data_IF_618710996944
#
_entry.id   IF_618710996944
#
_cell.length_a   1.000
_cell.length_b   1.000
_cell.length_c   1.000
_cell.angle_alpha   90.00
_cell.angle_beta   90.00
_cell.angle_gamma   90.00
#
_symmetry.space_group_name_H-M   'P 1'
#
loop_
_entity.id
_entity.type
_entity.pdbx_description
1 polymer ?
#
# COMPACT_ATOMS: atom_id res chain seq x y z
N UNK A 1 -12.37 -0.42 19.17
CA UNK A 1 -12.75 -0.04 18.14
C UNK A 1 -11.88 1.27 18.33
N UNK A 2 -11.33 0.75 16.82
CA UNK A 2 -9.81 1.53 17.19
C UNK A 2 -10.61 3.16 16.36
N UNK A 3 -9.29 4.12 16.35
CA UNK A 3 -9.56 5.19 15.84
C UNK A 3 -8.87 5.52 14.75
N UNK A 4 -9.51 5.70 13.72
CA UNK A 4 -8.91 6.20 12.66
C UNK A 4 -8.09 7.69 12.80
N UNK A 5 -6.90 7.48 13.13
CA UNK A 5 -5.98 8.95 13.47
C UNK A 5 -5.28 9.11 11.66
N UNK A 6 -6.22 9.79 11.24
CA UNK A 6 -5.65 10.51 9.99
C UNK A 6 -4.47 11.51 10.25
N UNK A 7 -3.32 10.87 9.72
CA UNK A 7 -2.02 11.74 10.53
C UNK A 7 -2.19 12.30 9.15
N UNK A 8 -1.96 13.70 9.22
CA UNK A 8 -2.15 14.78 8.15
C UNK A 8 -0.79 14.17 7.45
N UNK A 9 -0.98 15.02 6.12
CA UNK A 9 -0.22 14.75 4.77
C UNK A 9 1.18 14.43 5.79
N UNK A 10 1.80 13.68 5.79
CA UNK A 10 3.51 13.65 6.23
C UNK A 10 4.36 14.01 5.12
N UNK A 11 5.15 15.16 4.65
CA UNK A 11 6.38 15.55 4.01
C UNK A 11 7.59 14.88 4.75
N UNK A 12 8.15 13.71 4.16
CA UNK A 12 8.94 12.68 4.52
C UNK A 12 10.02 12.92 3.36
N UNK A 13 11.44 13.38 3.87
CA UNK A 13 12.48 13.88 2.84
C UNK A 13 13.45 12.20 2.64
N UNK A 14 13.49 12.10 0.74
CA UNK A 14 14.33 11.04 0.81
C UNK A 14 15.26 11.51 0.13
N UNK A 15 16.81 11.51 0.59
CA UNK A 15 17.86 11.96 -0.78
C UNK A 15 17.55 13.45 -1.00
N UNK A 16 16.94 14.37 -0.41
CA UNK A 16 16.83 15.76 -1.07
C UNK A 16 14.94 15.78 -1.79
N UNK A 17 14.52 14.58 -1.77
CA UNK A 17 12.99 14.41 -2.44
C UNK A 17 12.05 14.22 -1.66
N UNK A 18 11.44 15.60 -1.69
CA UNK A 18 9.79 15.39 -0.16
C UNK A 18 8.69 14.78 -1.15
N UNK A 19 8.18 13.62 -0.77
CA UNK A 19 7.06 12.59 -0.62
C UNK A 19 5.63 13.04 0.05
N UNK A 20 4.89 13.09 -1.02
CA UNK A 20 3.58 13.48 0.08
C UNK A 20 3.17 11.81 0.00
N UNK A 21 2.39 11.65 1.18
CA UNK A 21 1.72 10.50 2.15
C UNK A 21 0.31 10.93 2.55
N UNK A 22 -0.42 9.53 2.71
CA UNK A 22 -1.33 9.31 3.18
C UNK A 22 -0.98 8.11 3.86
N UNK A 23 -1.25 8.26 5.38
CA UNK A 23 -1.16 7.05 6.42
C UNK A 23 -2.73 6.63 6.81
N UNK A 24 -2.98 5.57 6.49
CA UNK A 24 -4.04 4.88 7.32
C UNK A 24 -3.57 3.53 8.43
N UNK A 25 -4.41 3.07 8.86
CA UNK A 25 -4.40 1.64 10.12
C UNK A 25 -5.35 1.12 9.44
N UNK A 26 -5.08 -0.32 8.98
CA UNK A 26 -6.45 -1.36 9.36
C UNK A 26 -6.13 -2.33 10.53
N UNK A 27 -5.29 -2.14 11.57
CA UNK A 27 -4.85 -3.11 12.50
C UNK A 27 -3.19 -3.06 12.28
N UNK A 28 -2.29 -2.85 11.11
CA UNK A 28 -1.54 -2.88 11.04
C UNK A 28 -1.16 -1.04 10.45
N UNK A 29 -0.16 -0.68 10.41
CA UNK A 29 0.49 0.76 9.48
C UNK A 29 0.63 0.44 7.99
N UNK A 30 0.04 1.63 7.69
CA UNK A 30 0.06 1.57 6.07
C UNK A 30 0.60 3.29 5.99
N UNK A 31 1.23 3.28 4.49
CA UNK A 31 1.70 4.76 3.68
C UNK A 31 1.44 4.70 2.58
N UNK A 32 0.55 5.26 1.99
CA UNK A 32 -0.26 5.35 0.83
C UNK A 32 0.75 6.58 0.38
N UNK A 33 0.88 6.50 -1.18
CA UNK A 33 1.56 7.92 -1.86
C UNK A 33 1.59 7.77 -3.59
N UNK A 34 0.61 8.87 -4.08
CA UNK A 34 1.06 9.16 -5.44
C UNK A 34 1.92 9.83 -6.26
N UNK A 35 3.15 9.94 -5.17
CA UNK A 35 3.97 11.17 -5.49
C UNK A 35 4.57 12.06 -4.82
N UNK A 36 5.88 12.65 -5.72
CA UNK A 36 6.64 13.82 -4.64
C UNK A 36 5.79 14.93 -4.66
N UNK A 37 6.25 16.06 -3.85
CA UNK A 37 6.05 17.00 -3.95
C UNK A 37 5.80 18.04 -5.34
N UNK A 38 7.07 17.56 -6.24
CA UNK A 38 7.30 18.24 -7.44
C UNK A 38 6.37 17.13 -8.29
N UNK A 39 5.82 16.16 -8.29
CA UNK A 39 5.41 15.17 -9.76
C UNK A 39 4.35 13.88 -8.62
N UNK A 40 3.36 14.42 -9.51
CA UNK A 40 2.17 13.65 -8.94
C UNK A 40 2.00 12.15 -10.01
N UNK A 41 2.36 12.32 -10.91
CA UNK A 41 2.20 11.23 -12.03
C UNK A 41 3.46 10.15 -12.10
N UNK A 42 3.46 9.52 -10.80
CA UNK A 42 4.08 8.28 -10.48
C UNK A 42 3.89 7.01 -11.45
N UNK A 43 4.86 6.66 -11.85
CA UNK A 43 4.87 5.23 -12.66
C UNK A 43 5.53 4.22 -11.89
N UNK A 44 4.64 4.00 -11.49
CA UNK A 44 5.04 2.46 -10.81
C UNK A 44 5.99 1.33 -10.97
N UNK A 45 5.89 1.25 -12.48
CA UNK A 45 6.47 0.27 -12.45
C UNK A 45 8.04 0.62 -12.80
N UNK A 46 8.16 1.74 -13.15
CA UNK A 46 9.76 2.23 -12.80
C UNK A 46 10.60 1.84 -11.57
N UNK A 47 9.62 2.18 -10.70
CA UNK A 47 10.82 2.43 -9.28
C UNK A 47 11.03 1.41 -8.85
N UNK A 48 12.54 1.37 -8.18
CA UNK A 48 13.27 0.71 -7.67
C UNK A 48 12.60 0.82 -5.71
N UNK A 49 11.82 -0.27 -5.94
CA UNK A 49 11.17 -0.98 -4.77
C UNK A 49 12.39 -1.22 -3.63
N UNK A 50 13.69 -2.22 -4.17
CA UNK A 50 14.25 -2.39 -3.45
C UNK A 50 15.21 -0.90 -3.06
N UNK A 51 15.54 -0.30 -3.24
CA UNK A 51 16.05 0.81 -3.27
C UNK A 51 15.43 1.57 -2.13
N UNK A 52 13.94 2.12 -2.41
CA UNK A 52 13.12 3.37 -2.04
C UNK A 52 11.98 2.48 -0.87
N UNK A 53 11.84 0.98 -1.46
CA UNK A 53 10.70 0.64 0.06
C UNK A 53 11.68 0.61 1.55
N UNK A 54 12.78 0.11 1.92
CA UNK A 54 13.41 -0.42 3.39
C UNK A 54 13.26 1.60 3.58
N UNK A 55 13.67 2.67 2.36
CA UNK A 55 13.14 3.90 3.17
C UNK A 55 12.47 4.26 3.52
N UNK A 56 11.01 3.73 3.04
CA UNK A 56 9.54 4.40 4.19
C UNK A 56 9.62 3.57 5.13
N UNK A 57 9.83 2.14 5.14
CA UNK A 57 9.63 1.17 5.77
C UNK A 57 10.37 1.40 7.33
N UNK A 58 11.81 2.00 7.12
CA UNK A 58 12.54 2.32 8.73
C UNK A 58 12.19 3.95 8.40
N UNK A 59 11.48 4.83 7.91
CA UNK A 59 11.42 6.19 8.19
C UNK A 59 11.03 6.27 9.79
N UNK A 60 11.74 7.51 10.35
CA UNK A 60 11.39 7.88 11.75
C UNK A 60 10.11 8.07 12.17
N UNK A 61 9.47 8.59 11.24
CA UNK A 61 7.76 8.81 11.57
C UNK A 61 7.49 7.34 11.54
N UNK A 62 7.63 6.21 11.38
CA UNK A 62 6.77 5.12 12.04
C UNK A 62 7.92 3.90 12.85
N UNK A 63 7.28 4.44 14.00
CA UNK A 63 8.13 3.91 15.18
C UNK A 63 7.59 2.53 15.23
N UNK A 64 7.37 1.93 14.55
CA UNK A 64 6.38 0.22 14.08
C UNK A 64 6.53 -0.24 13.33
N UNK A 65 7.41 0.87 12.08
CA UNK A 65 7.73 0.42 10.68
C UNK A 65 6.49 0.44 10.03
N UNK A 66 6.40 0.73 8.55
CA UNK A 66 5.17 0.72 7.82
C UNK A 66 4.85 -0.60 6.91
N UNK A 67 3.96 -0.52 5.85
CA UNK A 67 3.64 -1.07 4.34
C UNK A 67 3.61 0.34 4.10
N UNK A 68 3.96 -0.09 2.83
CA UNK A 68 3.94 1.31 1.63
C UNK A 68 3.54 0.94 0.48
N UNK A 69 2.34 1.52 0.05
CA UNK A 69 1.55 1.75 -1.46
C UNK A 69 1.76 2.77 -1.69
N UNK A 70 2.80 2.48 -3.53
CA UNK A 70 3.06 3.73 -4.26
C UNK A 70 2.13 2.96 -5.48
N UNK A 71 1.29 4.43 -5.79
CA UNK A 71 -0.03 4.72 -6.04
C UNK A 71 0.38 5.29 -7.68
N UNK A 72 -0.10 4.50 -8.81
CA UNK A 72 -0.03 5.59 -10.16
C UNK A 72 -1.80 5.54 -10.50
N UNK A 73 -2.56 6.50 -10.86
CA UNK A 73 -3.83 7.14 -10.88
C UNK A 73 -3.55 7.32 -12.44
N UNK A 74 -4.78 6.27 -13.24
CA UNK A 74 -4.93 6.21 -14.38
C UNK A 74 -6.73 7.25 -14.35
N UNK A 75 -7.34 6.55 -13.95
CA UNK A 75 -8.81 7.36 -13.58
C UNK A 75 -8.71 7.29 -12.58
N UNK A 76 -10.30 7.78 -11.58
CA UNK A 76 -10.59 7.51 -10.26
C UNK A 76 -11.39 6.38 -10.08
N UNK A 77 -11.65 5.20 -11.23
CA UNK A 77 -11.98 3.61 -10.98
C UNK A 77 -10.93 3.05 -11.21
N UNK A 78 -9.50 3.39 -11.67
CA UNK A 78 -8.33 2.65 -12.43
C UNK A 78 -7.17 3.53 -11.74
N UNK A 79 -6.15 2.79 -10.67
CA UNK A 79 -5.30 3.30 -10.12
C UNK A 79 -4.28 2.08 -10.70
N UNK A 80 -2.98 1.92 -10.23
CA UNK A 80 -2.04 0.76 -10.31
C UNK A 80 -1.51 1.24 -9.14
N UNK A 81 -0.86 0.09 -8.31
CA UNK A 81 -0.36 0.24 -6.91
C UNK A 81 0.81 -1.06 -6.58
N UNK A 82 2.01 -0.64 -6.48
CA UNK A 82 2.94 -1.77 -5.83
C UNK A 82 3.49 -0.94 -4.83
N UNK A 83 3.53 -2.76 -3.54
CA UNK A 83 3.30 -2.46 -2.52
C UNK A 83 4.93 -2.91 -1.88
N UNK A 84 5.44 -2.20 -0.89
CA UNK A 84 6.66 -2.87 0.03
C UNK A 84 5.97 -3.17 1.31
N UNK A 85 5.88 -4.50 1.83
CA UNK A 85 5.26 -5.11 2.98
C UNK A 85 6.52 -4.94 4.56
N UNK A 86 6.28 -4.48 5.28
CA UNK A 86 6.64 -4.12 6.53
C UNK A 86 7.49 -5.61 6.89
N UNK A 87 8.90 -5.93 6.56
CA UNK A 87 9.68 -7.43 7.43
C UNK A 87 9.61 -8.05 6.37
N UNK A 88 9.12 -8.47 4.85
CA UNK A 88 9.54 -8.85 3.54
C UNK A 88 10.66 -8.22 2.78
N UNK A 89 11.46 -8.69 2.29
CA UNK A 89 12.28 -8.27 1.57
C UNK A 89 11.96 -8.85 -0.01
N UNK A 90 10.78 -8.84 -0.25
CA UNK A 90 10.15 -9.23 -1.59
C UNK A 90 8.81 -8.92 -2.21
N UNK A 91 8.32 -7.96 -3.09
CA UNK A 91 8.16 -7.60 -4.19
C UNK A 91 6.07 -7.92 -4.38
N UNK A 92 5.42 -6.86 -4.70
CA UNK A 92 4.02 -7.38 -5.42
C UNK A 92 3.53 -6.16 -6.07
N UNK A 93 3.79 -6.50 -7.35
CA UNK A 93 2.87 -5.97 -8.42
C UNK A 93 0.97 -5.56 -8.71
N UNK A 94 0.63 -5.18 -8.26
CA UNK A 94 -0.82 -5.08 -8.43
C UNK A 94 -1.70 -3.92 -9.22
N UNK A 95 -1.95 -4.17 -10.61
CA UNK A 95 -2.89 -3.35 -11.17
C UNK A 95 -4.12 -3.01 -10.47
N UNK A 96 -4.33 -1.80 -10.31
CA UNK A 96 -6.00 -1.31 -9.36
C UNK A 96 -6.76 -1.10 -10.57
N UNK A 97 -7.81 -1.78 -11.03
CA UNK A 97 -9.25 -0.99 -11.65
C UNK A 97 -9.88 -0.98 -9.97
N UNK A 98 -11.37 -0.21 -9.76
CA UNK A 98 -11.56 -1.30 -8.52
C UNK A 98 -11.38 -2.08 -8.27
N UNK A 99 -10.11 -3.42 -8.45
CA UNK A 99 -9.47 -4.42 -8.51
C UNK A 99 -7.99 -4.37 -8.12
N UNK A 100 -7.91 -5.02 -6.97
CA UNK A 100 -6.48 -5.19 -6.97
C UNK A 100 -6.20 -6.62 -7.22
N UNK A 101 -5.16 -6.87 -8.35
CA UNK A 101 -4.67 -7.79 -9.01
C UNK A 101 -3.51 -8.33 -7.94
N UNK A 102 -4.15 -9.35 -6.81
CA UNK A 102 -2.86 -9.79 -6.47
C UNK A 102 -1.96 -11.35 -7.02
N UNK A 103 -0.92 -11.51 -6.60
CA UNK A 103 -0.48 -12.88 -7.41
C UNK A 103 -1.34 -14.06 -7.15
N UNK A 104 -2.41 -14.19 -6.07
CA UNK A 104 -3.87 -14.87 -6.04
C UNK A 104 -4.93 -14.85 -6.69
N UNK A 105 -5.17 -13.42 -7.75
CA UNK A 105 -6.15 -12.56 -8.67
C UNK A 105 -6.43 -11.14 -8.23
N UNK A 106 -7.17 -10.87 -8.85
CA UNK A 106 -8.07 -9.39 -8.66
C UNK A 106 -9.33 -9.54 -7.40
N UNK A 107 -8.73 -8.04 -6.25
CA UNK A 107 -9.58 -8.00 -5.38
C UNK A 107 -10.41 -6.61 -5.78
N UNK A 108 -11.79 -6.53 -5.14
CA UNK A 108 -12.61 -5.21 -6.08
C UNK A 108 -12.52 -4.66 -4.01
N UNK A 109 -12.04 -3.83 -3.91
CA UNK A 109 -11.91 -2.46 -2.54
C UNK A 109 -13.16 -1.56 -2.93
N UNK A 110 -13.85 -1.65 -1.92
CA UNK A 110 -14.83 -0.62 -2.02
C UNK A 110 -14.76 -0.29 -0.30
N UNK A 111 -15.30 1.12 -0.05
CA UNK A 111 -15.28 1.90 0.71
C UNK A 111 -17.31 2.34 1.29
N UNK A 112 -17.27 1.74 2.15
CA UNK A 112 -19.16 2.09 2.08
C UNK A 112 -19.05 3.38 3.51
N UNK A 113 -20.24 4.11 2.95
CA UNK A 113 -19.81 5.73 3.55
C UNK A 113 -20.92 5.12 4.54
N UNK A 114 -21.89 4.28 4.50
CA UNK A 114 -22.89 4.37 4.78
C UNK A 114 -23.06 3.61 6.39
N UNK A 115 -21.34 2.53 6.43
CA UNK A 115 -21.14 1.81 7.36
C UNK A 115 -19.82 1.98 8.08
N UNK A 116 -19.59 2.83 6.98
CA UNK A 116 -17.57 3.08 7.10
C UNK A 116 -16.66 1.93 7.05
N UNK A 117 -16.98 1.10 6.50
CA UNK A 117 -16.26 -0.45 6.04
C UNK A 117 -15.97 -0.41 5.17
N UNK A 118 -14.83 -0.43 5.23
CA UNK A 118 -13.80 -1.38 3.62
C UNK A 118 -14.24 -2.54 3.47
N UNK A 119 -14.73 -3.04 2.53
CA UNK A 119 -15.03 -4.30 1.97
C UNK A 119 -14.43 -4.67 0.45
N UNK A 120 -13.33 -5.75 0.52
CA UNK A 120 -12.48 -6.18 0.03
C UNK A 120 -12.81 -7.72 -0.64
N UNK A 121 -13.19 -8.07 -2.02
CA UNK A 121 -13.65 -8.85 -2.46
C UNK A 121 -12.73 -9.80 -3.67
N UNK A 122 -12.53 -10.70 -3.77
CA UNK A 122 -11.57 -11.53 -4.61
C UNK A 122 -11.57 -12.95 -4.24
N UNK A 123 -10.75 -13.72 -5.91
CA UNK A 123 -11.05 -15.29 -5.73
C UNK A 123 -10.05 -16.08 -4.29
N UNK A 124 -10.11 -16.86 -4.10
CA UNK A 124 -9.69 -18.04 -2.69
C UNK A 124 -9.58 -19.13 -3.41
N UNK A 125 -8.47 -19.53 -3.73
CA UNK A 125 -8.12 -20.84 -3.59
C UNK A 125 -7.07 -21.69 -2.55
N UNK A 126 -7.74 -23.15 -2.65
CA UNK A 126 -7.20 -23.69 -1.32
C UNK A 126 -5.99 -24.60 -2.19
N UNK A 127 -5.04 -24.32 -1.80
CA UNK A 127 -3.51 -24.47 -2.61
C UNK A 127 -3.32 -26.02 -1.66
N UNK A 128 -3.19 -26.26 -0.45
CA UNK A 128 -2.85 -27.73 -0.08
C UNK A 128 -3.29 -27.94 1.56
N UNK A 129 -3.73 -29.05 1.76
CA UNK A 129 -4.02 -29.50 3.18
C UNK A 129 -2.60 -30.44 3.81
N UNK A 130 -2.35 -30.28 4.76
CA UNK A 130 -1.02 -31.07 5.88
C UNK A 130 -1.26 -30.85 7.39
N UNK A 131 -0.06 -31.43 7.79
CA UNK A 131 0.17 -31.12 9.11
C UNK A 131 1.94 -31.17 9.80
N UNK A 132 1.56 -30.22 10.48
CA UNK A 132 3.30 -29.88 10.54
C UNK A 132 3.52 -30.15 12.07
N UNK A 133 4.29 -31.06 12.38
CA UNK A 133 4.68 -30.88 14.05
C UNK A 133 5.02 -29.77 14.73
N UNK A 134 4.69 -29.44 15.67
CA UNK A 134 5.13 -28.65 16.62
C UNK A 134 6.35 -28.64 17.29
#
# INVERSE_FOLDING_TARGET
MGRLELIWGSRSGFDGVTWNVTCVSMGNPHCVTFGTEGDQNLQVDELDLAEIGPKFEHHEVFPARTNTEFVQVFTPSHLKMRVWERGQEQHWLVELTCTVDLPGGPLQIEWREEDNHIYMTGPAEVVFYGSVPL
#
